data_IF_466154115513
#
_entry.id   IF_466154115513
#
_cell.length_a   1.000
_cell.length_b   1.000
_cell.length_c   1.000
_cell.angle_alpha   90.00
_cell.angle_beta   90.00
_cell.angle_gamma   90.00
#
_symmetry.space_group_name_H-M   'P 1'
#
loop_
_entity.id
_entity.type
_entity.pdbx_description
1 polymer ?
#
# COMPACT_ATOMS: atom_id res chain seq x y z
N UNK A 1 13.27 23.26 -10.03
CA UNK A 1 12.80 22.07 -8.83
C UNK A 1 11.40 22.23 -9.26
N UNK A 2 10.75 21.43 -9.99
CA UNK A 2 8.87 21.36 -10.38
C UNK A 2 8.87 20.62 -8.92
N UNK A 3 8.34 21.42 -7.82
CA UNK A 3 7.76 20.90 -6.55
C UNK A 3 6.19 20.35 -6.98
N UNK A 4 5.66 20.79 -8.20
CA UNK A 4 4.10 20.90 -8.32
C UNK A 4 3.50 19.98 -8.64
N UNK A 5 3.50 18.71 -9.17
CA UNK A 5 2.97 17.49 -8.97
C UNK A 5 3.30 16.57 -8.58
N UNK A 6 4.34 16.20 -8.08
CA UNK A 6 4.29 15.50 -6.83
C UNK A 6 3.94 15.66 -5.60
N UNK A 7 3.87 16.81 -5.52
CA UNK A 7 3.67 17.60 -3.76
C UNK A 7 1.62 17.50 -4.06
N UNK A 8 1.05 17.51 -5.27
CA UNK A 8 -0.31 17.93 -5.33
C UNK A 8 -1.08 16.39 -5.20
N UNK A 9 -0.71 15.47 -5.22
CA UNK A 9 -0.60 13.62 -5.29
C UNK A 9 -0.94 13.51 -4.21
N UNK A 10 0.00 14.02 -3.03
CA UNK A 10 0.56 13.63 -1.35
C UNK A 10 -0.83 14.46 -0.77
N UNK A 11 -1.92 15.05 -1.23
CA UNK A 11 -2.91 15.29 -0.19
C UNK A 11 -4.01 15.00 0.11
N UNK A 12 -3.73 13.34 -1.42
CA UNK A 12 -5.29 12.58 -1.12
C UNK A 12 -4.53 10.90 -0.21
N UNK A 13 -3.52 11.22 0.92
CA UNK A 13 -3.03 10.54 1.79
C UNK A 13 -3.56 10.18 3.13
N UNK A 14 -4.08 10.14 3.59
CA UNK A 14 -4.34 9.94 5.01
C UNK A 14 -4.40 8.94 6.16
N UNK A 15 -4.23 8.99 7.06
CA UNK A 15 -4.08 7.62 7.89
C UNK A 15 -4.83 7.93 9.18
N UNK A 16 -5.01 6.21 9.94
CA UNK A 16 -5.75 5.76 10.43
C UNK A 16 -5.06 4.69 12.00
N UNK A 17 -5.44 4.76 12.48
CA UNK A 17 -5.23 3.93 13.54
C UNK A 17 -6.29 2.62 14.02
N UNK A 18 -6.95 2.56 13.30
CA UNK A 18 -8.07 1.21 13.06
C UNK A 18 -8.09 0.38 11.91
N UNK A 19 -7.74 -0.69 11.80
CA UNK A 19 -7.74 -1.58 10.81
C UNK A 19 -8.83 -1.94 10.38
N UNK A 20 -10.03 -1.22 11.24
CA UNK A 20 -11.16 -1.82 10.48
C UNK A 20 -11.53 -0.29 9.56
N UNK A 21 -11.29 0.64 9.57
CA UNK A 21 -11.38 1.36 9.34
C UNK A 21 -10.25 1.62 7.73
N UNK A 22 -9.16 1.39 8.20
CA UNK A 22 -8.49 1.05 6.58
C UNK A 22 -8.88 0.14 5.53
N UNK A 23 -8.74 -1.62 5.92
CA UNK A 23 -9.59 -2.33 5.16
C UNK A 23 -10.98 -2.12 5.12
N UNK A 24 -11.82 -0.94 5.57
CA UNK A 24 -13.14 -0.85 5.09
C UNK A 24 -12.95 0.05 3.77
N UNK A 25 -12.21 1.63 3.79
CA UNK A 25 -12.29 2.14 2.93
C UNK A 25 -11.25 1.72 1.76
N UNK A 26 -10.15 0.77 1.70
CA UNK A 26 -9.62 0.13 0.85
C UNK A 26 -10.14 -0.69 -0.43
N UNK A 27 -10.69 -1.38 0.88
CA UNK A 27 -11.45 -2.54 -0.30
C UNK A 27 -13.03 -1.64 -0.89
N UNK A 28 -13.62 -0.78 -0.24
CA UNK A 28 -14.47 0.32 -0.71
C UNK A 28 -13.90 0.97 -2.27
N UNK A 29 -12.91 1.76 -2.43
CA UNK A 29 -12.10 2.39 -2.93
C UNK A 29 -11.63 1.74 -4.37
N UNK A 30 -10.69 0.58 -4.05
CA UNK A 30 -10.31 -0.35 -4.73
C UNK A 30 -11.24 -1.02 -5.80
N UNK A 31 -12.74 -1.56 -5.35
CA UNK A 31 -13.55 -2.00 -6.01
C UNK A 31 -14.71 -1.38 -6.67
N UNK A 32 -14.39 0.07 -6.48
CA UNK A 32 -15.16 1.40 -6.93
C UNK A 32 -14.52 2.41 -7.96
N UNK A 33 -13.14 2.00 -7.99
CA UNK A 33 -12.91 3.03 -8.76
C UNK A 33 -11.17 2.68 -9.66
N UNK A 34 -11.21 3.29 -11.05
CA UNK A 34 -10.45 2.36 -12.08
C UNK A 34 -8.66 3.21 -11.65
N UNK A 35 -8.50 3.71 -10.64
CA UNK A 35 -6.99 4.69 -10.60
C UNK A 35 -6.49 3.39 -8.95
N UNK A 36 -5.44 3.24 -9.27
CA UNK A 36 -4.62 2.57 -7.98
C UNK A 36 -5.11 3.29 -6.72
N UNK A 37 -4.92 2.26 -5.50
CA UNK A 37 -4.89 2.76 -4.10
C UNK A 37 -3.91 2.30 -3.61
N UNK A 38 -3.28 3.07 -2.12
CA UNK A 38 -2.27 1.88 -1.21
C UNK A 38 -3.10 2.09 0.02
N UNK A 39 -3.05 0.76 0.69
CA UNK A 39 -2.84 0.57 1.80
C UNK A 39 -1.69 0.05 2.46
N UNK A 40 -0.87 1.08 3.28
CA UNK A 40 0.58 0.78 3.91
C UNK A 40 0.09 0.54 5.79
N UNK A 41 0.92 -0.38 6.05
CA UNK A 41 0.62 -0.50 7.58
C UNK A 41 1.75 -0.83 8.17
N UNK A 42 1.80 0.13 9.40
CA UNK A 42 2.59 0.00 9.96
C UNK A 42 2.83 0.34 11.82
N UNK A 43 4.02 1.05 12.01
CA UNK A 43 3.90 1.80 13.43
C UNK A 43 4.38 3.21 13.24
N UNK A 44 3.33 4.11 13.80
CA UNK A 44 3.89 5.55 13.29
C UNK A 44 4.33 5.82 15.25
N UNK A 45 5.93 6.32 15.92
CA UNK A 45 5.69 6.47 17.36
C UNK A 45 5.40 5.57 18.05
N UNK A 46 5.15 4.59 18.21
CA UNK A 46 5.17 3.12 18.53
C UNK A 46 3.72 2.42 18.37
N UNK A 47 2.99 3.27 17.50
CA UNK A 47 1.11 2.79 17.89
C UNK A 47 0.90 2.72 16.28
N UNK A 48 -0.01 1.53 16.07
CA UNK A 48 -0.18 1.32 14.73
C UNK A 48 -0.62 1.66 13.76
N UNK A 49 0.02 2.35 13.06
CA UNK A 49 -0.78 3.22 11.89
C UNK A 49 -0.71 2.82 10.70
N UNK A 50 -2.02 3.07 9.32
CA UNK A 50 -2.37 2.68 8.83
C UNK A 50 -2.24 3.95 7.49
N UNK A 51 -1.73 3.98 6.74
CA UNK A 51 -1.75 5.01 5.60
C UNK A 51 -2.88 4.48 4.28
N UNK A 52 -3.24 5.17 3.80
CA UNK A 52 -4.72 5.09 3.13
C UNK A 52 -4.61 6.18 1.72
N UNK A 53 -3.77 5.90 0.24
CA UNK A 53 -4.07 7.20 -0.33
C UNK A 53 -4.14 6.30 -2.10
N UNK A 54 -4.32 7.31 -2.35
CA UNK A 54 -4.00 7.28 -4.29
C UNK A 54 -3.13 8.70 -4.78
N UNK A 55 -2.95 8.61 -5.89
CA UNK A 55 -1.90 9.40 -6.45
C UNK A 55 -3.45 10.52 -7.74
N UNK A 56 -4.37 9.54 -8.00
CA UNK A 56 -5.52 9.17 -8.76
C UNK A 56 -4.81 8.93 -10.51
N UNK A 57 -3.79 8.30 -10.10
CA UNK A 57 -3.59 7.60 -11.27
C UNK A 57 -3.71 6.12 -12.02
N UNK A 58 -3.91 5.88 -13.16
CA UNK A 58 -4.36 4.15 -13.00
C UNK A 58 -3.19 3.08 -13.09
N UNK A 59 -2.20 3.48 -13.08
CA UNK A 59 -0.75 2.82 -13.53
C UNK A 59 -0.14 2.82 -12.24
N UNK A 60 -0.31 3.33 -11.14
CA UNK A 60 0.71 3.81 -10.15
C UNK A 60 0.22 4.81 -9.23
N UNK A 61 0.70 3.93 -8.11
CA UNK A 61 0.32 4.91 -6.68
C UNK A 61 2.22 4.94 -5.61
N UNK A 62 2.18 6.16 -4.98
CA UNK A 62 3.29 6.30 -4.40
C UNK A 62 3.70 5.16 -3.61
N UNK A 63 5.22 4.93 -3.81
CA UNK A 63 5.73 3.69 -2.86
C UNK A 63 5.50 3.91 -1.27
N UNK A 64 6.27 3.30 -0.47
CA UNK A 64 6.35 3.89 0.63
C UNK A 64 7.40 4.70 1.23
N UNK A 65 8.79 4.16 0.08
CA UNK A 65 9.81 4.61 0.13
C UNK A 65 9.70 6.05 -0.57
N UNK A 66 8.78 6.76 -1.12
CA UNK A 66 8.82 7.86 -1.22
C UNK A 66 7.54 8.66 -0.55
N UNK A 67 7.32 8.44 0.53
CA UNK A 67 6.72 8.55 1.19
C UNK A 67 7.18 9.25 2.72
N UNK A 68 8.32 8.58 2.95
CA UNK A 68 9.18 7.92 4.27
C UNK A 68 10.17 8.72 4.47
N UNK A 69 11.44 8.53 2.71
CA UNK A 69 12.74 8.43 2.59
C UNK A 69 12.79 9.51 1.56
N UNK A 70 12.21 11.23 1.60
CA UNK A 70 12.43 11.85 1.01
C UNK A 70 13.06 13.56 1.65
N UNK A 71 13.60 13.93 0.89
CA UNK A 71 14.06 15.49 1.84
C UNK A 71 12.92 16.04 2.72
N UNK A 72 11.60 16.10 2.37
CA UNK A 72 11.08 16.11 3.36
C UNK A 72 9.54 15.26 3.30
N UNK A 73 9.87 14.25 4.32
CA UNK A 73 8.58 13.07 4.75
C UNK A 73 7.25 13.37 4.95
N UNK A 74 6.16 12.91 4.05
CA UNK A 74 5.21 13.05 4.68
C UNK A 74 4.36 12.52 6.22
N UNK A 75 4.98 11.10 6.35
CA UNK A 75 4.76 10.03 7.44
C UNK A 75 6.47 9.83 8.45
N UNK A 76 6.74 11.19 8.35
CA UNK A 76 7.66 11.11 9.34
C UNK A 76 7.55 10.19 10.65
N UNK A 77 9.08 9.73 10.56
CA UNK A 77 8.86 8.17 11.91
C UNK A 77 8.04 6.99 11.47
N UNK A 78 6.98 7.10 10.62
CA UNK A 78 6.40 6.05 10.04
C UNK A 78 7.47 4.60 9.91
N UNK A 79 7.60 3.68 10.53
CA UNK A 79 8.16 1.96 10.22
C UNK A 79 7.16 0.97 9.42
N UNK A 80 7.17 1.42 7.92
CA UNK A 80 6.59 0.44 6.98
C UNK A 80 6.60 -1.10 7.76
N UNK A 81 5.83 -1.92 7.30
CA UNK A 81 5.70 -3.46 7.61
C UNK A 81 4.98 -4.09 6.55
N UNK A 82 4.05 -3.73 5.87
CA UNK A 82 2.87 -3.93 4.60
C UNK A 82 2.82 -2.93 3.77
N UNK A 83 2.73 -3.20 2.45
CA UNK A 83 2.58 -2.00 1.24
C UNK A 83 1.15 -2.88 0.47
N UNK A 84 0.25 -2.51 0.67
CA UNK A 84 -0.58 -3.44 -0.73
C UNK A 84 -1.18 -2.35 -1.34
N UNK A 85 -0.82 -2.76 -2.97
CA UNK A 85 -1.23 -1.44 -3.70
C UNK A 85 -2.94 -2.82 -4.46
N UNK A 86 -3.66 -1.35 -5.08
CA UNK A 86 -4.61 -2.29 -5.99
C UNK A 86 -4.07 -2.09 -7.17
N UNK A 87 -4.47 -3.03 -7.78
CA UNK A 87 -4.42 -2.96 -9.55
C UNK A 87 -5.72 -3.14 -10.10
N UNK A 88 -6.12 -2.05 -10.79
CA UNK A 88 -7.26 -2.04 -11.17
C UNK A 88 -7.48 -3.15 -12.65
N UNK A 89 -6.49 -3.49 -13.36
CA UNK A 89 -6.42 -3.97 -14.20
C UNK A 89 -5.82 -5.05 -14.74
N UNK A 90 -4.94 -5.27 -14.30
CA UNK A 90 -3.59 -6.60 -13.95
C UNK A 90 -3.28 -7.20 -12.36
N UNK A 91 -2.70 -8.22 -12.36
CA UNK A 91 -2.14 -8.78 -10.94
C UNK A 91 -1.03 -8.83 -11.07
N UNK A 92 -0.24 -7.90 -11.97
CA UNK A 92 1.32 -8.46 -12.01
C UNK A 92 2.21 -6.92 -11.51
N UNK A 93 3.16 -6.89 -10.40
CA UNK A 93 4.18 -6.46 -10.07
C UNK A 93 4.67 -5.58 -11.02
N UNK A 94 4.71 -4.30 -11.61
CA UNK A 94 6.14 -3.68 -12.27
C UNK A 94 7.10 -3.73 -11.94
N UNK A 95 8.02 -3.58 -12.61
CA UNK A 95 9.63 -3.40 -12.49
C UNK A 95 10.06 -2.39 -11.30
N UNK A 96 9.09 -1.29 -11.68
CA UNK A 96 8.98 -0.44 -10.54
C UNK A 96 8.40 -0.21 -9.24
N UNK A 97 7.57 -1.32 -8.98
CA UNK A 97 6.83 -1.56 -7.84
C UNK A 97 8.15 -2.36 -7.35
N UNK A 98 8.59 -3.44 -8.09
CA UNK A 98 9.66 -4.69 -7.56
C UNK A 98 10.68 -3.70 -6.82
N UNK A 99 11.63 -2.96 -7.58
CA UNK A 99 12.35 -1.79 -6.91
C UNK A 99 12.04 -0.75 -5.65
N UNK A 100 10.20 -0.75 -5.85
CA UNK A 100 10.22 0.27 -4.49
C UNK A 100 10.20 -0.74 -3.45
N UNK A 101 9.65 -2.18 -3.70
CA UNK A 101 9.50 -3.15 -2.85
C UNK A 101 10.95 -3.27 -2.65
N UNK A 102 12.04 -3.40 -2.85
CA UNK A 102 13.74 -3.88 -2.85
C UNK A 102 14.48 -2.77 -1.96
N UNK A 103 13.72 -1.67 -1.82
CA UNK A 103 14.26 -0.96 -1.53
C UNK A 103 13.96 -0.54 0.36
N UNK A 104 12.92 -1.87 0.62
CA UNK A 104 12.65 -1.66 2.01
C UNK A 104 12.35 -3.04 1.93
N UNK A 105 13.08 -4.25 1.90
CA UNK A 105 13.28 -5.27 2.26
C UNK A 105 12.31 -6.21 3.53
N UNK A 106 12.35 -5.37 4.47
CA UNK A 106 11.66 -6.00 5.70
C UNK A 106 10.01 -5.76 5.64
N UNK A 107 9.36 -4.98 4.54
CA UNK A 107 8.35 -4.88 4.33
C UNK A 107 7.50 -6.04 3.20
N UNK A 108 6.24 -6.40 3.83
CA UNK A 108 4.99 -7.27 2.42
C UNK A 108 4.55 -6.17 1.68
N UNK A 109 5.24 -6.51 0.45
CA UNK A 109 4.72 -6.08 -0.70
C UNK A 109 3.86 -6.78 -1.09
N UNK A 110 2.27 -6.43 -1.49
CA UNK A 110 1.57 -7.42 -2.33
C UNK A 110 0.54 -6.24 -3.23
N UNK A 111 0.00 -6.96 -4.03
CA UNK A 111 -0.70 -6.36 -4.86
C UNK A 111 -2.29 -7.21 -4.78
N UNK A 112 -3.60 -5.55 -4.43
CA UNK A 112 -5.14 -6.54 -4.49
C UNK A 112 -5.38 -6.74 -5.96
N UNK A 113 -5.92 -7.63 -6.46
CA UNK A 113 -6.31 -7.30 -7.66
C UNK A 113 -7.47 -8.56 -7.73
N UNK A 114 -8.71 -8.05 -8.26
CA UNK A 114 -9.90 -9.02 -8.23
C UNK A 114 -10.54 -9.90 -6.92
N UNK A 115 -10.02 -9.13 -5.50
CA UNK A 115 -10.13 -9.97 -4.47
C UNK A 115 -9.23 -10.67 -3.72
N UNK A 116 -8.25 -10.61 -4.70
CA UNK A 116 -7.27 -11.54 -4.15
C UNK A 116 -5.67 -10.51 -4.10
N UNK A 117 -5.13 -11.20 -2.76
CA UNK A 117 -3.71 -10.18 -2.38
C UNK A 117 -2.44 -11.37 -2.63
N UNK A 118 -1.97 -10.71 -3.68
CA UNK A 118 -0.69 -11.36 -4.51
C UNK A 118 0.19 -10.82 -3.90
N UNK A 119 1.15 -11.90 -3.11
CA UNK A 119 2.63 -11.49 -2.32
C UNK A 119 3.34 -11.54 -3.46
N UNK A 120 4.52 -11.09 -3.31
CA UNK A 120 6.01 -10.77 -3.83
C UNK A 120 7.01 -10.32 -2.99
N UNK A 121 7.71 -11.21 -3.49
CA UNK A 121 9.43 -11.13 -2.95
C UNK A 121 10.15 -10.45 -4.00
N UNK A 122 11.24 -9.55 -2.93
CA UNK A 122 12.24 -8.95 -3.58
C UNK A 122 13.13 -10.10 -4.76
N UNK A 123 12.72 -11.69 -4.74
CA UNK A 123 13.59 -12.07 -5.41
C UNK A 123 12.13 -13.05 -6.32
N UNK A 124 11.59 -13.15 -6.17
CA UNK A 124 9.48 -14.01 -7.08
C UNK A 124 9.09 -13.11 -7.26
N UNK A 125 8.85 -12.87 -8.38
CA UNK A 125 7.25 -13.07 -9.37
C UNK A 125 5.86 -14.19 -8.56
N UNK A 126 5.35 -13.43 -7.56
CA UNK A 126 4.14 -14.46 -7.03
C UNK A 126 4.79 -15.40 -6.34
N UNK A 127 4.37 -15.26 -4.79
CA UNK A 127 5.04 -16.69 -4.15
C UNK A 127 3.71 -17.34 -3.70
N UNK A 128 2.73 -16.47 -3.11
CA UNK A 128 1.47 -16.90 -2.97
C UNK A 128 0.06 -15.82 -2.76
N UNK A 129 -1.15 -16.22 -2.96
CA UNK A 129 -2.50 -15.70 -3.18
C UNK A 129 -3.47 -15.80 -2.18
N UNK A 130 -4.06 -14.69 -1.09
CA UNK A 130 -5.12 -15.30 -0.30
C UNK A 130 -6.06 -14.50 -1.23
N UNK A 131 -7.50 -15.29 -1.35
CA UNK A 131 -8.51 -14.28 -1.59
C UNK A 131 -9.13 -13.61 -0.61
N UNK A 132 -9.92 -12.69 -1.00
CA UNK A 132 -10.27 -11.71 0.15
C UNK A 132 -11.88 -11.15 -0.43
N UNK A 133 -12.76 -12.86 0.52
CA UNK A 133 -14.15 -12.84 0.42
C UNK A 133 -15.00 -11.39 1.35
N UNK A 134 -13.67 -10.98 1.96
CA UNK A 134 -14.34 -10.14 3.28
C UNK A 134 -13.71 -9.59 4.13
N UNK A 135 -13.64 -8.11 4.02
CA UNK A 135 -13.18 -7.31 4.94
C UNK A 135 -12.44 -7.94 6.27
N UNK A 136 -13.26 -9.01 6.69
CA UNK A 136 -12.12 -9.91 7.86
C UNK A 136 -11.79 -10.77 7.59
N UNK A 137 -11.00 -10.77 6.24
CA UNK A 137 -9.70 -12.00 5.36
C UNK A 137 -8.83 -10.85 5.34
N UNK A 138 -8.90 -8.97 5.14
CA UNK A 138 -7.86 -8.75 4.81
C UNK A 138 -7.32 -8.03 6.02
N UNK A 139 -8.24 -7.98 7.21
CA UNK A 139 -8.15 -7.26 8.02
C UNK A 139 -7.02 -8.83 9.03
N UNK A 140 -7.53 -9.49 8.80
CA UNK A 140 -6.88 -10.78 9.24
C UNK A 140 -5.10 -11.15 8.95
N UNK A 141 -5.19 -11.30 7.37
CA UNK A 141 -4.27 -11.00 6.50
C UNK A 141 -2.84 -9.58 7.09
N UNK A 142 -3.49 -8.57 7.24
CA UNK A 142 -3.12 -7.50 7.71
C UNK A 142 -2.33 -7.61 9.39
N UNK A 143 -3.33 -8.41 10.19
CA UNK A 143 -2.72 -8.67 11.39
C UNK A 143 -1.59 -9.34 11.59
N UNK A 144 -1.60 -11.03 10.85
CA UNK A 144 -0.61 -11.93 10.27
C UNK A 144 0.74 -10.91 10.36
N UNK A 145 0.86 -9.77 9.39
CA UNK A 145 2.16 -9.27 8.80
C UNK A 145 2.16 -8.20 9.83
N UNK A 146 1.61 -7.53 10.75
CA UNK A 146 1.79 -6.51 12.04
C UNK A 146 2.44 -7.16 13.42
N UNK A 147 3.05 -8.78 13.66
CA UNK A 147 3.13 -9.23 14.35
C UNK A 147 4.69 -8.88 14.71
#
# INVERSE_FOLDING_TARGET
ENKGEDWMDRLLYTTTNSVYNASNVFLFVAGNTNVEWTLKGGYKDGRRTFILGTNNNENQVSSINGLINTKDPFFLTFKPMIDIHSHPYNPFASLRDMDNARLLRDIRYSIYYENNIINYTDQNDNTYSISVNSMNDLMRYIFQQLR
#
